data_IF_812550817582
#
_entry.id   IF_812550817582
#
_cell.length_a   1.000
_cell.length_b   1.000
_cell.length_c   1.000
_cell.angle_alpha   90.00
_cell.angle_beta   90.00
_cell.angle_gamma   90.00
#
_symmetry.space_group_name_H-M   'P 1'
#
loop_
_entity.id
_entity.type
_entity.pdbx_description
1 polymer ?
#
# COMPACT_ATOMS: atom_id res chain seq x y z
N UNK A 1 6.80 -29.60 -1.52
CA UNK A 1 6.27 -27.80 -1.48
C UNK A 1 5.27 -27.61 -1.50
N UNK A 2 4.54 -26.43 -0.40
CA UNK A 2 3.64 -26.64 -0.45
C UNK A 2 2.88 -25.55 -1.66
N UNK A 3 2.21 -25.67 -2.16
CA UNK A 3 1.26 -25.44 -3.51
C UNK A 3 1.02 -23.27 -2.67
N UNK A 4 1.98 -22.33 -3.66
CA UNK A 4 1.51 -20.97 -3.47
C UNK A 4 0.46 -20.34 -3.85
N UNK A 5 -0.38 -19.91 -3.31
CA UNK A 5 -1.78 -18.82 -3.31
C UNK A 5 -1.69 -17.38 -3.36
N UNK A 6 -2.47 -16.81 -4.39
CA UNK A 6 -2.35 -15.64 -3.91
C UNK A 6 -4.09 -15.15 -3.48
N UNK A 7 -4.03 -13.89 -2.59
CA UNK A 7 -5.18 -13.48 -2.15
C UNK A 7 -5.10 -12.38 -1.60
N UNK A 8 -6.12 -11.34 -1.40
CA UNK A 8 -6.36 -10.15 -1.78
C UNK A 8 -6.78 -9.50 -0.31
N UNK A 9 -6.72 -8.11 -0.40
CA UNK A 9 -7.04 -7.28 0.54
C UNK A 9 -7.93 -5.69 0.05
N UNK A 10 -8.94 -5.30 -0.24
CA UNK A 10 -9.61 -3.99 -0.40
C UNK A 10 -9.61 -3.71 1.28
N UNK A 11 -8.79 -2.45 1.03
CA UNK A 11 -8.90 -1.16 2.14
C UNK A 11 -10.10 -0.13 1.76
N UNK A 12 -11.06 -0.42 2.24
CA UNK A 12 -12.50 0.23 2.18
C UNK A 12 -12.21 1.84 1.73
N UNK A 13 -13.06 2.72 0.89
CA UNK A 13 -13.09 4.16 0.95
C UNK A 13 -13.25 4.74 2.26
N UNK A 14 -14.09 3.98 3.04
CA UNK A 14 -14.00 4.91 4.48
C UNK A 14 -12.82 4.38 5.00
N UNK A 15 -12.07 3.52 5.40
CA UNK A 15 -11.39 2.86 5.93
C UNK A 15 -10.31 3.88 5.18
N UNK A 16 -10.12 4.25 4.24
CA UNK A 16 -8.70 4.88 3.38
C UNK A 16 -9.41 6.42 4.19
N UNK A 17 -10.48 7.12 3.75
CA UNK A 17 -11.31 8.41 4.23
C UNK A 17 -10.48 8.67 6.00
N UNK A 18 -10.64 7.87 6.47
CA UNK A 18 -10.45 7.69 8.33
C UNK A 18 -9.10 7.44 8.82
N UNK A 19 -8.16 6.95 7.78
CA UNK A 19 -6.56 6.86 8.03
C UNK A 19 -6.67 5.73 8.50
N UNK A 20 -6.97 5.00 8.29
CA UNK A 20 -7.04 3.38 9.02
C UNK A 20 -6.15 2.09 8.50
N UNK A 21 -5.59 3.26 7.54
CA UNK A 21 -4.58 2.16 6.58
C UNK A 21 -3.56 1.57 6.58
N UNK A 22 -2.37 2.66 7.55
CA UNK A 22 -1.63 1.93 8.34
C UNK A 22 -1.62 0.72 9.66
N UNK A 23 -2.83 0.49 9.97
CA UNK A 23 -3.13 -0.41 10.92
C UNK A 23 -3.27 -1.42 10.34
N UNK A 24 -4.28 -1.22 9.23
CA UNK A 24 -5.23 -2.37 8.34
C UNK A 24 -3.75 -3.01 7.55
N UNK A 25 -2.73 -2.52 7.10
CA UNK A 25 -1.98 -3.22 6.68
C UNK A 25 -0.78 -3.28 7.43
N UNK A 26 -0.46 -2.98 8.45
CA UNK A 26 0.46 -3.48 9.60
C UNK A 26 -0.23 -5.17 9.89
N UNK A 27 -1.18 -4.91 10.79
CA UNK A 27 -2.06 -6.27 10.64
C UNK A 27 -2.29 -7.16 10.17
N UNK A 28 -2.21 -6.93 8.77
CA UNK A 28 -2.22 -8.17 7.07
C UNK A 28 -1.11 -8.38 6.69
N UNK A 29 0.38 -7.52 7.47
CA UNK A 29 1.40 -8.13 7.05
C UNK A 29 1.89 -8.85 8.29
N UNK A 30 1.62 -8.61 9.39
CA UNK A 30 1.96 -8.94 10.72
C UNK A 30 2.00 -10.35 11.64
N UNK A 31 0.23 -10.50 11.05
CA UNK A 31 -0.13 -11.32 11.08
C UNK A 31 -0.08 -12.34 10.10
N UNK A 32 -0.41 -12.27 9.29
CA UNK A 32 -0.48 -13.24 7.89
C UNK A 32 0.76 -13.92 7.97
N UNK A 33 1.82 -13.36 7.61
CA UNK A 33 3.79 -13.80 7.64
C UNK A 33 3.40 -13.73 5.86
N UNK A 34 2.67 -13.28 4.93
CA UNK A 34 2.25 -13.94 3.67
C UNK A 34 3.73 -12.54 3.08
N UNK A 35 3.60 -12.41 1.84
CA UNK A 35 4.54 -11.54 0.93
C UNK A 35 3.69 -10.90 0.14
N UNK A 36 3.47 -9.47 0.83
CA UNK A 36 2.60 -8.38 0.11
C UNK A 36 3.64 -8.03 -1.28
N UNK A 37 3.09 -8.79 -2.51
CA UNK A 37 3.64 -8.57 -3.53
C UNK A 37 2.99 -7.79 -4.66
N UNK A 38 2.03 -7.15 -4.18
CA UNK A 38 1.39 -6.31 -5.20
C UNK A 38 0.52 -5.37 -4.61
N UNK A 39 0.35 -3.95 -4.83
CA UNK A 39 -0.81 -3.35 -4.88
C UNK A 39 -0.94 -2.00 -5.27
N UNK A 40 -2.05 -1.27 -5.41
CA UNK A 40 -2.11 -0.30 -6.60
C UNK A 40 -4.04 0.69 -5.89
N UNK A 41 -3.60 2.11 -6.14
CA UNK A 41 -4.83 2.56 -6.00
C UNK A 41 -5.98 2.23 -6.77
N UNK A 42 -7.13 2.15 -6.45
CA UNK A 42 -8.29 1.92 -7.08
C UNK A 42 -9.22 3.79 -6.86
N UNK A 43 -9.89 3.92 -8.12
CA UNK A 43 -11.35 4.83 -8.10
C UNK A 43 -11.97 4.15 -9.30
N UNK A 44 -12.98 3.18 -8.38
CA UNK A 44 -13.86 2.64 -9.41
C UNK A 44 -14.75 2.90 -10.32
N UNK A 45 -14.96 2.62 -11.52
CA UNK A 45 -15.75 2.66 -11.83
C UNK A 45 -17.56 2.37 -11.95
N UNK A 46 -18.39 2.86 -12.56
CA UNK A 46 -19.72 2.17 -11.96
C UNK A 46 -19.99 0.70 -12.69
N UNK A 47 -19.29 0.63 -13.58
CA UNK A 47 -18.95 -1.06 -14.24
C UNK A 47 -18.43 -2.10 -13.52
N UNK A 48 -16.94 -1.66 -12.85
CA UNK A 48 -16.01 -2.49 -12.55
C UNK A 48 -16.45 -2.51 -10.83
N UNK A 49 -17.27 -1.96 -10.42
CA UNK A 49 -17.89 -1.84 -9.09
C UNK A 49 -19.19 -2.70 -8.97
N UNK A 50 -20.15 -2.51 -10.41
CA UNK A 50 -21.40 -3.51 -10.62
C UNK A 50 -20.46 -4.93 -10.65
N UNK A 51 -19.60 -5.26 -11.76
CA UNK A 51 -19.30 -6.64 -12.08
C UNK A 51 -18.59 -7.35 -10.76
N UNK A 52 -18.30 -6.66 -10.15
CA UNK A 52 -17.35 -7.24 -8.95
C UNK A 52 -18.37 -7.38 -7.65
N UNK A 53 -19.76 -6.65 -7.60
CA UNK A 53 -20.31 -7.22 -6.79
C UNK A 53 -21.89 -8.52 -7.11
N UNK A 54 -21.89 -8.24 -8.48
CA UNK A 54 -22.55 -9.63 -9.11
C UNK A 54 -21.84 -10.64 -8.88
N UNK A 55 -20.18 -10.57 -7.97
CA UNK A 55 -19.64 -12.08 -7.93
C UNK A 55 -19.84 -12.46 -6.33
N UNK A 56 -20.37 -11.51 -5.72
CA UNK A 56 -20.14 -11.74 -3.83
C UNK A 56 -21.18 -12.51 -3.47
N UNK A 57 -22.43 -12.67 -4.07
CA UNK A 57 -23.52 -13.47 -3.24
C UNK A 57 -22.83 -14.73 -4.19
N UNK A 58 -22.77 -15.95 -3.28
CA UNK A 58 -22.71 -17.11 -4.03
C UNK A 58 -23.07 -18.39 -3.17
N UNK A 59 -23.87 -17.93 -2.03
CA UNK A 59 -23.77 -18.72 -0.92
C UNK A 59 -25.59 -19.05 -1.08
N UNK A 60 -25.90 -20.15 -0.56
CA UNK A 60 -27.47 -20.60 -0.83
C UNK A 60 -27.70 -20.68 0.48
N UNK A 61 -27.01 -20.98 1.38
CA UNK A 61 -27.36 -20.60 2.96
C UNK A 61 -27.66 -19.34 3.56
N UNK A 62 -28.89 -19.07 3.77
CA UNK A 62 -29.62 -17.92 4.42
C UNK A 62 -28.68 -17.01 5.17
N UNK A 63 -28.27 -17.48 6.24
CA UNK A 63 -27.30 -17.15 7.09
C UNK A 63 -25.81 -16.02 6.37
N UNK A 64 -25.05 -17.00 5.52
CA UNK A 64 -23.54 -16.61 5.36
C UNK A 64 -24.89 -15.96 4.28
N UNK A 65 -25.87 -15.81 3.12
CA UNK A 65 -25.89 -15.36 2.43
C UNK A 65 -26.27 -13.72 2.18
N UNK A 66 -27.07 -13.44 3.60
CA UNK A 66 -27.41 -11.82 4.18
C UNK A 66 -26.00 -11.06 4.18
N UNK A 67 -25.17 -12.23 5.15
CA UNK A 67 -24.16 -11.29 5.27
C UNK A 67 -22.72 -10.69 3.75
N UNK A 68 -23.21 -11.95 2.90
CA UNK A 68 -22.52 -11.42 1.40
C UNK A 68 -23.69 -10.61 0.84
N UNK A 69 -24.63 -10.47 1.05
CA UNK A 69 -25.67 -9.31 0.38
C UNK A 69 -25.58 -8.18 1.18
N UNK A 70 -24.98 -7.82 2.76
CA UNK A 70 -25.24 -6.61 3.16
C UNK A 70 -23.34 -6.15 2.57
N UNK A 71 -22.51 -7.13 2.41
CA UNK A 71 -20.88 -6.90 1.21
C UNK A 71 -21.61 -6.37 0.05
N UNK A 72 -22.02 -6.84 -0.74
CA UNK A 72 -22.46 -6.65 -2.09
C UNK A 72 -23.29 -5.17 -2.42
N UNK A 73 -24.30 -4.94 -1.02
CA UNK A 73 -25.10 -3.43 -1.21
C UNK A 73 -24.00 -2.55 -1.00
N UNK A 74 -23.15 -2.85 0.12
CA UNK A 74 -22.03 -1.83 0.92
C UNK A 74 -21.19 -1.51 -0.46
N UNK A 75 -20.62 -2.35 -1.48
CA UNK A 75 -20.09 -2.42 -2.81
C UNK A 75 -20.43 -0.76 -3.32
N UNK A 76 -21.74 -1.67 -3.76
CA UNK A 76 -22.68 -0.94 -4.91
C UNK A 76 -22.82 0.77 -4.46
N UNK A 77 -23.06 1.10 -2.97
CA UNK A 77 -23.41 2.05 -2.43
C UNK A 77 -22.05 2.71 -2.53
N UNK A 78 -20.62 2.13 -1.36
CA UNK A 78 -19.42 3.24 -1.76
C UNK A 78 -18.34 2.74 -2.28
N UNK A 79 -18.56 1.96 -3.48
CA UNK A 79 -17.39 2.06 -4.43
C UNK A 79 -17.38 2.94 -5.70
N UNK A 80 -18.46 3.82 -6.05
CA UNK A 80 -18.89 4.64 -7.02
C UNK A 80 -19.54 5.63 -6.09
N UNK A 81 -20.02 7.17 -7.16
CA UNK A 81 -20.52 8.30 -6.82
C UNK A 81 -19.44 9.10 -6.51
N UNK A 82 -20.22 9.98 -5.80
CA UNK A 82 -19.37 11.08 -5.19
C UNK A 82 -19.65 11.21 -3.62
N UNK A 83 -18.90 11.37 -2.42
CA UNK A 83 -18.98 11.80 -1.08
C UNK A 83 -18.38 12.57 -0.69
N UNK A 84 -18.48 13.57 -0.46
CA UNK A 84 -17.79 15.12 0.32
C UNK A 84 -17.24 16.19 -1.16
N UNK A 85 -17.72 15.25 -2.12
CA UNK A 85 -16.74 16.33 -3.34
C UNK A 85 -15.84 15.18 -3.90
N UNK A 86 -15.17 13.79 -3.18
CA UNK A 86 -14.53 13.25 -3.70
C UNK A 86 -14.91 12.01 -4.33
N UNK A 87 -14.74 11.37 -5.35
CA UNK A 87 -14.49 9.70 -5.89
C UNK A 87 -13.68 8.74 -4.83
N UNK A 88 -14.77 7.56 -4.22
CA UNK A 88 -13.79 6.87 -3.39
C UNK A 88 -12.75 6.41 -3.89
N UNK A 89 -11.68 6.10 -3.57
CA UNK A 89 -10.63 5.38 -3.02
C UNK A 89 -10.37 4.45 -2.53
N UNK A 90 -9.74 3.44 -2.90
CA UNK A 90 -9.36 2.68 -2.28
C UNK A 90 -8.35 1.77 -2.04
N UNK A 91 -7.43 0.79 -1.69
CA UNK A 91 -5.93 0.23 -1.77
C UNK A 91 -6.20 -1.26 -2.02
N UNK A 92 -5.91 -1.47 -3.12
CA UNK A 92 -6.39 -3.05 -3.17
C UNK A 92 -4.73 -3.82 -3.06
N UNK A 93 -4.68 -4.45 -2.02
CA UNK A 93 -3.15 -5.15 -2.04
C UNK A 93 -3.85 -6.69 -2.28
N UNK A 94 -2.05 -7.29 -2.68
CA UNK A 94 -1.89 -8.44 -3.15
C UNK A 94 -1.15 -8.98 -2.26
N UNK A 95 -1.39 -10.55 -1.65
CA UNK A 95 -0.28 -11.27 -0.84
C UNK A 95 -0.43 -12.77 -1.78
N UNK A 96 0.98 -12.90 -1.11
CA UNK A 96 1.42 -14.46 -2.02
C UNK A 96 2.40 -15.35 -0.93
N UNK A 97 1.90 -16.18 -0.93
CA UNK A 97 2.42 -17.17 0.05
C UNK A 97 1.54 -19.02 -0.14
N UNK A 98 2.00 -19.91 0.97
CA UNK A 98 1.23 -21.02 1.55
C UNK A 98 0.25 -20.43 2.24
N UNK A 99 -1.19 -21.03 1.21
CA UNK A 99 -2.55 -20.88 2.17
C UNK A 99 -3.31 -19.45 2.58
N UNK A 100 -2.69 -18.93 1.79
CA UNK A 100 -2.78 -17.12 1.65
C UNK A 100 -4.17 -16.72 1.51
N UNK A 101 -5.44 -17.80 1.07
CA UNK A 101 -6.64 -17.06 0.94
C UNK A 101 -7.27 -17.63 2.74
N UNK A 102 -6.89 -18.78 3.21
CA UNK A 102 -7.21 -18.59 4.85
C UNK A 102 -6.77 -17.95 5.65
N UNK A 103 -5.48 -17.48 5.41
CA UNK A 103 -4.41 -16.46 6.32
C UNK A 103 -5.20 -15.38 6.37
N UNK A 104 -5.15 -14.62 5.02
CA UNK A 104 -6.15 -13.33 5.26
C UNK A 104 -7.48 -13.30 5.56
N UNK A 105 -7.90 -14.82 5.48
CA UNK A 105 -9.05 -14.93 5.79
C UNK A 105 -9.41 -14.77 7.31
N UNK A 106 -8.36 -15.71 8.06
CA UNK A 106 -8.85 -15.55 9.64
C UNK A 106 -8.21 -14.27 10.02
N UNK A 107 -7.31 -13.52 9.36
CA UNK A 107 -6.46 -11.99 9.69
C UNK A 107 -7.44 -11.28 9.86
N UNK A 108 -8.62 -11.08 8.84
CA UNK A 108 -9.55 -10.10 8.53
C UNK A 108 -10.82 -10.18 9.15
N UNK A 109 -10.80 -11.86 9.51
CA UNK A 109 -12.07 -11.75 10.27
C UNK A 109 -13.22 -12.24 9.82
N UNK A 110 -14.23 -12.94 10.43
CA UNK A 110 -15.77 -12.83 10.15
C UNK A 110 -17.05 -11.30 10.20
N UNK A 111 -17.62 -11.12 9.58
CA UNK A 111 -18.64 -9.86 9.31
C UNK A 111 -19.27 -9.95 10.37
N UNK A 112 -19.78 -11.27 10.45
CA UNK A 112 -21.23 -11.94 11.84
C UNK A 112 -20.33 -12.15 13.04
N UNK A 113 -20.03 -11.70 14.13
CA UNK A 113 -19.99 -11.28 15.66
C UNK A 113 -19.63 -10.94 16.38
N UNK A 114 -20.51 -10.08 17.13
CA UNK A 114 -20.87 -9.24 18.65
C UNK A 114 -19.46 -9.47 19.78
N UNK A 115 -18.36 -10.60 19.16
CA UNK A 115 -17.33 -10.89 20.40
C UNK A 115 -16.29 -9.77 19.56
N UNK A 116 -16.23 -8.43 20.32
CA UNK A 116 -15.12 -7.56 19.68
C UNK A 116 -13.99 -8.21 20.79
N UNK A 117 -13.38 -8.87 20.01
CA UNK A 117 -12.38 -9.73 20.84
C UNK A 117 -10.41 -8.15 20.67
N UNK A 118 -11.00 -7.54 19.27
CA UNK A 118 -9.96 -6.98 18.54
C UNK A 118 -8.73 -7.87 18.08
N UNK A 119 -8.93 -9.33 17.96
CA UNK A 119 -8.11 -10.01 17.68
C UNK A 119 -8.09 -9.94 15.83
N UNK A 120 -9.40 -9.43 15.39
CA UNK A 120 -9.08 -9.53 14.20
C UNK A 120 -9.25 -8.02 13.54
N UNK A 121 -8.91 -7.76 11.88
CA UNK A 121 -8.90 -6.41 11.28
C UNK A 121 -10.66 -5.72 11.34
N UNK A 122 -11.47 -6.88 11.33
CA UNK A 122 -13.09 -6.58 11.22
C UNK A 122 -13.42 -6.27 12.90
N UNK A 123 -12.74 -7.13 14.17
CA UNK A 123 -13.02 -6.14 15.37
C UNK A 123 -12.60 -4.99 15.61
N UNK A 124 -11.68 -4.58 14.62
CA UNK A 124 -10.53 -3.03 15.45
C UNK A 124 -11.35 -2.31 14.32
N UNK A 125 -11.47 -2.23 13.54
CA UNK A 125 -11.68 -1.45 12.05
C UNK A 125 -13.26 -1.48 11.20
N UNK A 126 -13.97 -2.82 11.39
CA UNK A 126 -15.49 -2.89 10.87
C UNK A 126 -16.53 -2.32 12.04
N UNK A 127 -17.59 -2.47 11.82
CA UNK A 127 -18.63 -1.22 12.35
C UNK A 127 -19.69 -2.63 11.73
N UNK A 128 -19.84 -3.02 12.71
CA UNK A 128 -21.82 -3.94 12.51
C UNK A 128 -22.97 -3.47 13.45
N UNK A 129 -23.46 -2.40 13.25
CA UNK A 129 -24.84 -2.25 14.30
C UNK A 129 -25.99 -1.99 13.98
N UNK A 130 -26.38 -3.16 15.31
CA UNK A 130 -27.56 -3.41 15.10
C UNK A 130 -28.96 -3.06 15.57
N UNK A 131 -30.00 -2.80 15.41
CA UNK A 131 -30.98 -2.06 16.13
C UNK A 131 -31.66 -2.91 17.34
N UNK A 132 -32.08 -2.50 18.43
CA UNK A 132 -33.12 -3.72 19.32
C UNK A 132 -33.68 -4.81 18.97
N UNK A 133 -33.96 -4.96 17.60
CA UNK A 133 -34.67 -6.22 16.94
C UNK A 133 -33.79 -6.93 16.31
N UNK A 134 -32.38 -6.81 15.85
CA UNK A 134 -31.36 -7.19 15.40
C UNK A 134 -31.27 -6.69 13.90
N UNK A 135 -31.91 -6.12 13.49
CA UNK A 135 -31.59 -5.43 11.85
C UNK A 135 -30.22 -4.91 12.33
N UNK A 136 -29.62 -4.65 11.15
CA UNK A 136 -28.33 -4.15 10.78
C UNK A 136 -28.80 -2.55 10.67
N UNK A 137 -28.22 -1.51 10.79
CA UNK A 137 -28.73 0.14 10.93
C UNK A 137 -27.40 0.54 9.92
N UNK A 138 -26.31 -0.19 10.31
CA UNK A 138 -24.78 0.26 9.65
C UNK A 138 -24.00 -0.85 9.61
N UNK A 139 -23.18 -0.94 8.76
CA UNK A 139 -22.35 -1.59 8.16
C UNK A 139 -21.69 -0.70 7.56
N UNK A 140 -20.40 -1.13 8.40
CA UNK A 140 -18.98 -0.48 7.59
C UNK A 140 -17.42 -2.22 7.81
N UNK A 141 -17.69 -2.55 6.62
CA UNK A 141 -16.57 -4.24 6.39
C UNK A 141 -14.97 -3.67 7.11
N UNK A 142 -14.75 -2.41 7.05
CA UNK A 142 -13.44 -1.79 7.18
C UNK A 142 -12.38 -2.47 6.21
N UNK A 143 -12.46 -3.76 5.95
CA UNK A 143 -11.38 -4.36 4.80
C UNK A 143 -12.37 -5.59 3.87
N UNK A 144 -12.72 -5.55 2.77
CA UNK A 144 -12.93 -6.79 2.13
C UNK A 144 -11.58 -7.73 1.69
N UNK A 145 -12.53 -8.92 1.71
CA UNK A 145 -11.69 -10.22 1.18
C UNK A 145 -12.24 -11.29 1.05
N UNK A 146 -12.03 -12.13 0.24
CA UNK A 146 -12.75 -13.60 -0.03
C UNK A 146 -11.93 -14.63 0.60
N UNK A 147 -12.92 -15.72 0.80
CA UNK A 147 -12.26 -16.36 1.47
C UNK A 147 -12.12 -18.18 0.63
N UNK A 148 -12.80 -17.90 -0.61
CA UNK A 148 -13.17 -19.23 -1.72
C UNK A 148 -11.45 -18.71 -2.51
N UNK A 149 -10.87 -19.77 -3.16
CA UNK A 149 -9.59 -19.34 -3.96
C UNK A 149 -10.37 -19.43 -5.63
N UNK A 150 -11.59 -20.17 -5.97
CA UNK A 150 -12.14 -19.71 -6.74
C UNK A 150 -12.66 -17.99 -7.46
N UNK A 151 -13.01 -17.19 -5.60
CA UNK A 151 -13.71 -16.11 -6.30
C UNK A 151 -12.06 -15.48 -6.05
N UNK A 152 -11.31 -15.76 -5.38
CA UNK A 152 -9.97 -14.97 -5.28
C UNK A 152 -9.60 -14.75 -6.53
N UNK A 153 -9.25 -16.04 -7.62
CA UNK A 153 -9.20 -15.93 -8.65
C UNK A 153 -9.71 -14.87 -9.78
N UNK A 154 -11.06 -15.33 -9.68
CA UNK A 154 -12.05 -14.46 -10.64
C UNK A 154 -12.12 -13.04 -10.23
N UNK A 155 -12.16 -12.60 -8.85
CA UNK A 155 -12.02 -11.12 -8.65
C UNK A 155 -10.64 -10.63 -9.22
N UNK A 156 -9.50 -11.09 -8.84
CA UNK A 156 -8.01 -10.80 -8.93
C UNK A 156 -8.06 -10.42 -10.90
N UNK A 157 -8.43 -11.61 -11.65
CA UNK A 157 -8.93 -10.88 -13.16
C UNK A 157 -9.28 -10.14 -13.31
N UNK A 158 -11.07 -9.78 -12.54
CA UNK A 158 -11.78 -8.81 -12.74
C UNK A 158 -10.64 -7.74 -12.34
N UNK A 159 -10.26 -7.63 -11.65
CA UNK A 159 -9.65 -6.01 -10.82
C UNK A 159 -8.29 -5.85 -11.72
N UNK A 160 -7.76 -6.86 -12.35
CA UNK A 160 -6.81 -6.60 -13.52
C UNK A 160 -7.31 -6.21 -14.70
N UNK A 161 -8.20 -6.41 -14.75
CA UNK A 161 -9.02 -6.12 -16.53
C UNK A 161 -9.52 -4.52 -16.17
N UNK A 162 -9.39 -4.27 -15.55
CA UNK A 162 -10.21 -2.79 -15.64
C UNK A 162 -8.71 -1.91 -14.81
N UNK A 163 -7.56 -2.79 -13.93
CA UNK A 163 -6.35 -1.90 -13.61
C UNK A 163 -6.18 -0.67 -13.87
N UNK A 164 -5.97 -0.81 -15.36
CA UNK A 164 -5.37 0.53 -16.34
C UNK A 164 -6.13 1.48 -16.33
N UNK A 165 -7.40 1.30 -16.67
CA UNK A 165 -8.31 2.41 -16.64
C UNK A 165 -8.99 2.95 -15.02
N UNK A 166 -8.87 1.97 -14.24
CA UNK A 166 -10.12 2.40 -12.91
C UNK A 166 -8.95 2.65 -11.50
N UNK A 167 -7.63 2.04 -11.86
CA UNK A 167 -6.26 2.31 -11.18
C UNK A 167 -5.40 3.23 -11.45
N UNK A 168 -4.54 3.26 -10.56
CA UNK A 168 -2.98 3.47 -10.69
C UNK A 168 -3.07 5.23 -9.59
N UNK A 169 -2.17 6.14 -10.06
CA UNK A 169 -2.01 7.62 -9.15
C UNK A 169 -3.23 8.14 -9.41
N UNK A 170 -4.24 8.56 -7.98
CA UNK A 170 -5.35 8.82 -8.47
C UNK A 170 -5.23 10.51 -8.21
N UNK A 171 -4.70 11.43 -9.06
CA UNK A 171 -5.05 12.74 -8.97
C UNK A 171 -5.74 13.97 -9.17
N UNK A 172 -6.90 13.03 -9.67
CA UNK A 172 -8.01 13.73 -10.45
C UNK A 172 -9.35 13.33 -9.59
N UNK A 173 -8.96 12.72 -8.76
CA UNK A 173 -10.55 11.61 -7.82
C UNK A 173 -10.30 13.11 -6.11
N UNK A 174 -9.54 13.74 -6.11
CA UNK A 174 -9.93 14.53 -5.02
C UNK A 174 -10.03 16.04 -5.40
N UNK A 175 -11.23 16.81 -5.02
CA UNK A 175 -11.58 18.18 -5.09
C UNK A 175 -10.71 18.65 -3.89
N UNK A 176 -10.30 19.79 -4.22
CA UNK A 176 -8.81 21.00 -3.93
C UNK A 176 -9.84 22.40 -3.93
N UNK A 177 -9.63 23.38 -3.30
CA UNK A 177 -10.42 24.77 -2.83
C UNK A 177 -9.60 25.07 -4.86
N UNK A 178 -9.78 25.96 -5.28
CA UNK A 178 -9.47 26.60 -6.38
C UNK A 178 -7.80 26.95 -6.56
N UNK A 179 -7.70 27.59 -5.57
CA UNK A 179 -6.83 28.34 -5.31
C UNK A 179 -5.65 27.60 -4.39
N UNK A 180 -6.15 26.45 -4.12
CA UNK A 180 -5.04 25.71 -3.27
C UNK A 180 -3.86 25.49 -4.13
N UNK A 181 -2.58 25.78 -4.21
CA UNK A 181 -1.39 25.21 -4.54
C UNK A 181 -1.35 23.18 -3.99
N UNK A 182 -1.66 22.68 -4.97
CA UNK A 182 -1.32 21.62 -4.88
C UNK A 182 -0.54 20.59 -5.01
N UNK A 183 0.36 20.02 -3.85
CA UNK A 183 1.86 19.19 -4.37
C UNK A 183 1.24 17.40 -4.49
N UNK A 184 1.96 17.36 -5.01
CA UNK A 184 2.99 16.21 -5.18
C UNK A 184 4.22 15.67 -4.67
N UNK A 185 3.88 14.53 -3.45
CA UNK A 185 5.55 14.20 -2.86
C UNK A 185 5.79 11.89 -3.09
N UNK A 186 6.50 11.87 -3.43
CA UNK A 186 6.97 10.72 -3.18
C UNK A 186 7.08 10.03 -1.26
N UNK A 187 6.85 9.23 -1.11
CA UNK A 187 7.65 8.14 0.14
C UNK A 187 7.58 7.01 -0.28
N UNK A 188 9.00 6.59 0.09
CA UNK A 188 9.14 4.94 0.03
C UNK A 188 9.73 4.32 1.20
N UNK A 189 8.62 3.56 1.65
CA UNK A 189 9.02 2.68 2.85
C UNK A 189 9.85 1.75 2.37
N UNK A 190 11.47 2.10 3.59
CA UNK A 190 12.60 0.87 3.22
C UNK A 190 12.34 -0.34 3.15
N UNK A 191 13.83 -1.24 2.57
CA UNK A 191 13.56 -2.89 2.75
C UNK A 191 13.92 -3.30 4.22
N UNK A 192 14.44 -2.90 5.28
CA UNK A 192 14.46 -2.77 6.57
C UNK A 192 13.02 -2.94 7.12
N UNK A 193 11.86 -2.35 6.85
CA UNK A 193 11.03 -2.64 7.59
C UNK A 193 10.17 -3.99 6.81
N UNK A 194 10.41 -4.62 5.18
CA UNK A 194 9.93 -5.77 4.90
C UNK A 194 11.16 -7.07 5.05
N UNK A 195 12.18 -7.02 5.91
CA UNK A 195 13.15 -8.31 6.03
C UNK A 195 12.29 -9.67 6.93
N UNK A 196 11.33 -9.08 7.80
CA UNK A 196 10.64 -10.20 8.82
C UNK A 196 8.83 -9.75 8.65
N UNK A 197 7.87 -10.25 9.12
CA UNK A 197 6.55 -9.73 9.41
C UNK A 197 6.37 -9.43 10.35
N UNK A 198 6.15 -7.65 10.37
CA UNK A 198 5.83 -7.01 11.68
C UNK A 198 5.28 -5.76 11.36
N UNK A 199 4.84 -5.20 12.54
CA UNK A 199 3.90 -3.85 12.32
C UNK A 199 4.47 -2.38 11.55
N UNK A 200 5.98 -2.19 11.20
CA UNK A 200 6.23 -1.19 11.23
C UNK A 200 6.29 -0.81 9.69
N UNK A 201 5.57 -1.50 8.45
CA UNK A 201 5.25 -0.79 7.47
C UNK A 201 4.05 0.01 7.45
N UNK A 202 2.88 -0.93 8.32
CA UNK A 202 1.78 -0.52 8.55
C UNK A 202 1.98 0.98 9.41
N UNK A 203 2.66 1.25 10.54
CA UNK A 203 2.91 2.04 12.08
C UNK A 203 3.87 3.73 10.85
N UNK A 204 4.50 3.20 9.94
CA UNK A 204 5.10 4.17 9.04
C UNK A 204 3.85 5.21 8.35
N UNK A 205 3.20 3.91 7.74
CA UNK A 205 1.91 4.78 7.20
C UNK A 205 0.85 5.30 8.17
N UNK A 206 0.85 4.58 9.43
CA UNK A 206 -0.09 5.56 9.81
C UNK A 206 0.51 6.65 11.03
N UNK A 207 1.49 6.78 11.46
CA UNK A 207 2.35 8.01 11.37
C UNK A 207 2.40 8.97 10.56
N UNK A 208 2.46 9.27 8.96
CA UNK A 208 2.19 9.71 7.91
C UNK A 208 0.62 10.30 7.70
N UNK A 209 -0.38 9.59 8.54
CA UNK A 209 -1.70 9.83 7.95
C UNK A 209 -1.90 11.05 8.73
N UNK A 210 -1.27 11.35 9.92
CA UNK A 210 -1.40 12.84 10.86
C UNK A 210 -1.23 13.71 10.00
N UNK A 211 -0.44 13.85 8.62
CA UNK A 211 -0.06 14.82 8.10
C UNK A 211 -1.92 15.16 7.24
N UNK A 212 -2.69 14.63 7.48
CA UNK A 212 -4.00 14.83 6.54
C UNK A 212 -3.88 15.01 5.21
N UNK A 213 -2.71 14.60 4.66
CA UNK A 213 -2.41 13.88 3.07
C UNK A 213 -3.28 13.11 2.79
N UNK A 214 -3.58 13.09 1.63
CA UNK A 214 -3.91 11.64 0.62
C UNK A 214 -3.44 11.03 -0.05
N UNK A 215 -3.02 9.44 0.19
CA UNK A 215 -2.83 8.28 -0.56
C UNK A 215 -3.16 8.64 -1.93
N UNK A 216 -2.43 8.84 -2.72
CA UNK A 216 -3.44 8.63 -4.37
C UNK A 216 -2.54 7.49 -5.41
N UNK A 217 -1.27 7.05 -4.98
CA UNK A 217 -0.81 6.21 -5.88
C UNK A 217 0.21 5.35 -4.38
N UNK A 218 0.20 3.89 -4.51
CA UNK A 218 0.70 3.04 -3.98
C UNK A 218 1.55 1.77 -5.29
N UNK A 219 2.78 1.58 -4.94
CA UNK A 219 3.34 0.53 -5.26
C UNK A 219 4.48 -0.61 -4.62
N UNK A 220 4.00 -2.06 -4.68
CA UNK A 220 5.13 -2.85 -4.25
C UNK A 220 6.34 -2.77 -5.14
N UNK A 221 7.69 -2.59 -5.03
CA UNK A 221 8.75 -2.02 -5.75
C UNK A 221 10.05 -2.42 -5.28
N UNK A 222 10.50 -3.11 -6.03
CA UNK A 222 12.02 -3.69 -6.08
C UNK A 222 12.85 -2.94 -7.06
N UNK A 223 13.38 -1.92 -6.24
CA UNK A 223 14.75 -1.06 -7.21
C UNK A 223 15.36 -2.03 -8.25
N UNK A 224 15.39 -2.16 -9.44
CA UNK A 224 16.97 -2.32 -10.32
C UNK A 224 18.07 -1.60 -9.50
N UNK A 225 19.33 -1.91 -9.54
CA UNK A 225 20.53 -1.25 -9.49
C UNK A 225 20.62 0.10 -10.69
N UNK A 226 20.23 0.47 -11.62
CA UNK A 226 20.08 1.19 -12.12
C UNK A 226 19.15 2.35 -11.79
N UNK A 227 17.29 1.89 -11.05
CA UNK A 227 16.94 2.99 -10.57
C UNK A 227 17.43 3.25 -9.29
N UNK A 228 18.10 2.59 -8.57
CA UNK A 228 18.80 3.08 -7.43
C UNK A 228 20.15 3.93 -7.50
N UNK A 229 20.45 3.91 -8.65
CA UNK A 229 21.64 4.37 -8.80
C UNK A 229 21.28 6.21 -9.09
N UNK A 230 20.45 5.78 -10.00
CA UNK A 230 19.62 7.29 -10.80
C UNK A 230 18.93 8.00 -9.49
N UNK A 231 17.91 6.90 -8.41
CA UNK A 231 17.48 7.66 -7.52
C UNK A 231 18.64 8.62 -6.31
N UNK A 232 19.49 7.66 -5.64
CA UNK A 232 20.81 8.12 -4.85
C UNK A 232 21.93 8.74 -5.58
N UNK A 233 21.61 9.11 -6.83
CA UNK A 233 22.72 9.68 -7.07
C UNK A 233 23.20 10.57 -7.20
N UNK A 234 22.31 11.70 -6.72
CA UNK A 234 22.48 13.67 -6.29
C UNK A 234 23.26 13.18 -4.83
N UNK A 235 23.48 12.25 -3.84
CA UNK A 235 23.69 12.05 -2.69
C UNK A 235 25.27 11.58 -2.54
N UNK A 236 26.07 11.05 -4.07
CA UNK A 236 27.34 10.68 -3.85
C UNK A 236 28.05 11.99 -3.76
N UNK A 237 28.00 13.38 -4.96
CA UNK A 237 28.87 14.13 -3.84
C UNK A 237 28.97 14.44 -2.59
N UNK A 238 27.71 15.17 -2.01
CA UNK A 238 27.59 15.23 -0.62
C UNK A 238 28.48 13.87 0.73
N UNK A 239 28.09 12.93 0.19
CA UNK A 239 29.40 11.88 0.51
C UNK A 239 30.71 12.36 0.32
N UNK A 240 30.79 11.80 -1.31
CA UNK A 240 32.31 12.50 -1.61
C UNK A 240 32.99 13.85 -0.38
N UNK A 241 32.24 14.97 -0.39
CA UNK A 241 32.98 16.12 0.07
C UNK A 241 32.73 15.76 1.46
N UNK A 242 32.28 14.91 2.60
CA UNK A 242 32.33 14.41 3.92
C UNK A 242 33.17 13.90 4.08
N UNK A 243 33.40 12.65 3.63
CA UNK A 243 33.81 11.51 3.74
C UNK A 243 35.45 11.13 3.12
N UNK A 244 35.52 12.39 2.20
CA UNK A 244 36.68 11.56 1.06
C UNK A 244 35.92 10.96 0.12
N UNK A 245 36.31 10.62 -1.39
CA UNK A 245 36.36 10.32 -3.00
C UNK A 245 36.02 8.59 -2.52
N UNK A 246 37.33 7.87 -2.01
CA UNK A 246 37.05 6.77 -1.78
C UNK A 246 35.77 6.47 -0.76
N UNK A 247 36.07 6.62 0.11
CA UNK A 247 35.13 6.26 1.69
C UNK A 247 33.44 7.33 1.29
N UNK A 248 33.46 7.96 0.32
CA UNK A 248 32.01 8.85 -0.34
C UNK A 248 31.29 7.79 -1.34
N UNK A 249 32.25 7.12 -1.78
CA UNK A 249 32.24 6.25 -3.14
C UNK A 249 31.64 4.78 -2.20
N UNK A 250 32.47 4.02 -1.54
CA UNK A 250 31.70 3.12 -0.93
C UNK A 250 30.17 3.30 -0.13
N UNK A 251 30.48 4.45 0.52
CA UNK A 251 28.88 4.48 1.54
C UNK A 251 27.70 4.63 0.47
N UNK A 252 27.91 5.32 -0.62
CA UNK A 252 27.22 5.38 -1.67
C UNK A 252 26.34 4.04 -2.42
N UNK A 253 27.41 3.36 -2.59
CA UNK A 253 27.10 1.79 -3.44
C UNK A 253 26.60 1.16 -2.07
N UNK A 254 26.85 1.40 -0.72
CA UNK A 254 26.15 0.26 0.18
C UNK A 254 24.67 1.03 0.44
N UNK A 255 24.34 2.36 0.06
CA UNK A 255 23.14 2.52 -0.01
C UNK A 255 21.88 2.14 -1.52
N UNK A 256 22.92 2.16 -2.63
CA UNK A 256 22.15 1.52 -3.48
C UNK A 256 22.60 -0.30 -3.27
N UNK A 257 23.25 -0.74 -2.39
CA UNK A 257 23.02 -2.14 -2.12
C UNK A 257 21.45 -2.49 -1.26
N UNK A 258 21.65 -2.03 -0.17
CA UNK A 258 20.59 -1.50 0.90
C UNK A 258 19.45 -1.81 0.32
N UNK A 259 19.24 -0.56 -0.76
CA UNK A 259 18.04 -0.56 -1.72
C UNK A 259 17.54 -1.34 -2.84
N UNK A 260 18.88 -1.79 -2.89
CA UNK A 260 18.76 -3.18 -4.51
C UNK A 260 18.81 -4.36 -4.41
N UNK A 261 20.02 -4.56 -3.45
CA UNK A 261 20.25 -6.19 -2.79
C UNK A 261 21.52 -6.41 -3.44
N UNK A 262 22.23 -5.29 -4.31
CA UNK A 262 23.48 -5.18 -4.83
C UNK A 262 24.32 -4.08 -5.62
N UNK A 263 25.68 -4.55 -5.01
CA UNK A 263 26.52 -2.94 -5.17
C UNK A 263 26.02 -2.86 -6.59
N UNK A 264 26.34 -1.28 -7.03
CA UNK A 264 26.96 -1.17 -8.69
C UNK A 264 28.19 -1.94 -8.64
N UNK A 265 28.82 -1.74 -8.14
CA UNK A 265 30.51 -2.51 -8.76
C UNK A 265 30.20 -3.80 -9.10
N UNK A 266 29.10 -4.80 -8.21
CA UNK A 266 29.34 -5.95 -7.98
C UNK A 266 28.38 -6.52 -9.11
N UNK A 267 27.67 -5.65 -9.78
CA UNK A 267 26.33 -5.68 -10.64
C UNK A 267 26.93 -6.14 -12.34
N UNK A 268 26.73 -7.34 -12.74
CA UNK A 268 26.63 -7.75 -14.21
C UNK A 268 26.23 -6.06 -15.46
N UNK A 269 26.30 -5.81 -15.89
CA UNK A 269 26.16 -5.03 -16.86
C UNK A 269 24.74 -5.33 -17.23
N UNK A 270 24.30 -6.30 -18.01
CA UNK A 270 22.99 -7.17 -18.12
C UNK A 270 21.90 -7.21 -17.29
N UNK A 271 22.28 -6.99 -15.85
CA UNK A 271 21.72 -6.98 -14.97
C UNK A 271 21.33 -5.93 -14.36
N UNK A 272 21.88 -5.05 -14.64
CA UNK A 272 21.55 -3.31 -14.20
C UNK A 272 20.30 -3.18 -14.16
N UNK A 273 19.11 -3.78 -14.96
CA UNK A 273 17.99 -2.75 -15.30
C UNK A 273 16.82 -4.12 -14.34
N UNK A 274 17.47 -5.04 -14.20
CA UNK A 274 16.29 -6.34 -13.82
C UNK A 274 16.23 -5.63 -12.32
N UNK A 275 14.66 -6.14 -12.12
CA UNK A 275 14.22 -5.61 -10.49
C UNK A 275 14.99 -6.20 -9.19
N UNK A 276 15.38 -5.66 -8.23
CA UNK A 276 16.29 -6.10 -7.11
C UNK A 276 15.65 -7.10 -6.37
N UNK A 277 16.72 -7.84 -5.05
CA UNK A 277 16.06 -8.51 -4.75
C UNK A 277 15.01 -8.14 -3.09
N UNK A 278 15.43 -6.54 -2.91
CA UNK A 278 14.98 -6.00 -1.38
C UNK A 278 13.88 -5.20 -1.91
N UNK A 279 12.75 -5.47 -1.01
CA UNK A 279 11.55 -4.75 -1.43
C UNK A 279 11.16 -3.96 -0.95
N UNK A 280 10.14 -2.64 -1.38
CA UNK A 280 10.46 -1.79 -0.65
C UNK A 280 8.81 -1.45 -1.08
N UNK A 281 8.04 0.08 -0.47
CA UNK A 281 7.08 0.41 -0.95
C UNK A 281 6.83 2.09 -1.32
N UNK A 282 6.04 1.90 -2.24
CA UNK A 282 6.40 3.45 -3.33
C UNK A 282 4.57 4.04 -2.78
N UNK A 283 4.91 5.10 -2.01
CA UNK A 283 2.97 5.52 -1.91
C UNK A 283 3.70 7.10 -2.23
N UNK A 284 2.33 7.60 -2.60
CA UNK A 284 2.30 9.22 -3.31
C UNK A 284 1.45 9.67 -2.84
N UNK A 285 1.34 10.68 -1.90
CA UNK A 285 0.94 11.84 -1.06
C UNK A 285 0.68 12.99 -1.62
N UNK A 286 -0.58 13.30 -1.58
CA UNK A 286 -0.99 14.81 -2.49
C UNK A 286 -2.18 15.40 -1.45
N UNK A 287 -2.15 16.84 -1.59
CA UNK A 287 -2.19 17.80 -1.04
C UNK A 287 -1.95 18.83 -0.75
N UNK A 288 -1.91 20.24 -0.20
CA UNK A 288 -1.29 21.21 0.20
C UNK A 288 0.06 21.00 1.16
N UNK A 289 0.94 21.90 0.62
CA UNK A 289 2.51 21.89 1.13
C UNK A 289 2.61 20.42 1.44
N UNK A 290 1.95 19.20 0.69
CA UNK A 290 2.53 17.79 0.38
C UNK A 290 3.75 17.26 1.23
N UNK A 291 5.14 18.13 0.41
CA UNK A 291 6.31 17.91 0.61
C UNK A 291 6.79 18.27 1.76
N UNK A 292 6.56 19.61 2.29
CA UNK A 292 6.58 19.99 3.72
C UNK A 292 5.97 19.18 4.71
N UNK A 293 5.01 18.74 4.65
CA UNK A 293 3.95 17.83 5.93
C UNK A 293 4.52 16.58 5.90
N UNK A 294 4.96 16.16 4.76
CA UNK A 294 5.57 14.69 4.94
C UNK A 294 7.29 14.93 5.21
N UNK A 295 7.90 15.69 5.37
CA UNK A 295 8.93 16.11 5.94
C UNK A 295 8.88 15.89 7.11
N UNK A 296 8.37 16.83 7.98
CA UNK A 296 8.17 17.45 9.17
C UNK A 296 7.64 16.23 9.83
N UNK A 297 6.46 15.12 9.28
CA UNK A 297 6.38 13.62 9.89
C UNK A 297 7.03 13.02 9.98
N UNK A 298 8.57 13.04 8.97
CA UNK A 298 9.32 11.74 8.83
C UNK A 298 10.21 12.29 9.56
N UNK A 299 11.01 14.13 9.69
CA UNK A 299 11.78 13.90 10.91
C UNK A 299 13.01 14.20 9.96
N UNK A 300 14.56 14.57 10.99
CA UNK A 300 15.36 14.98 10.11
C UNK A 300 16.53 13.40 9.65
N UNK A 301 17.23 13.25 8.86
CA UNK A 301 17.74 12.10 8.23
C UNK A 301 18.34 11.14 9.61
N UNK A 302 19.06 12.21 10.63
CA UNK A 302 19.40 11.23 11.75
C UNK A 302 18.59 11.01 12.88
N UNK A 303 18.05 9.48 13.09
CA UNK A 303 17.48 9.51 14.02
C UNK A 303 17.56 9.78 15.62
N UNK A 304 18.95 9.95 15.62
CA UNK A 304 19.20 10.30 17.22
C UNK A 304 18.65 11.67 17.56
N UNK A 305 18.79 12.58 15.92
CA UNK A 305 18.34 13.92 16.33
C UNK A 305 16.90 13.96 15.89
N UNK A 306 16.11 13.95 15.26
CA UNK A 306 15.39 13.49 15.71
C UNK A 306 14.10 13.69 16.29
N UNK A 307 13.03 14.18 16.88
CA UNK A 307 12.14 14.56 17.35
C UNK A 307 11.19 13.66 18.04
N UNK A 308 10.47 13.18 19.17
CA UNK A 308 9.55 12.00 19.42
C UNK A 308 8.35 12.14 18.75
N UNK A 309 7.99 11.18 18.73
CA UNK A 309 7.13 10.80 17.46
C UNK A 309 6.84 11.16 15.89
N UNK A 310 8.30 11.24 15.66
CA UNK A 310 8.28 11.22 14.21
C UNK A 310 8.63 10.38 13.47
N UNK A 311 8.92 9.75 12.34
CA UNK A 311 8.91 8.67 11.70
C UNK A 311 10.48 7.73 12.35
N UNK A 312 11.36 8.94 12.03
CA UNK A 312 12.78 8.55 11.91
C UNK A 312 13.06 8.17 13.56
N UNK A 313 12.23 8.95 14.68
CA UNK A 313 12.58 8.84 16.23
C UNK A 313 12.15 7.42 16.17
N UNK A 314 10.87 7.14 15.90
CA UNK A 314 10.30 5.84 16.65
C UNK A 314 10.71 5.03 15.66
N UNK A 315 10.81 4.94 14.32
CA UNK A 315 11.31 3.57 13.87
C UNK A 315 12.86 3.30 12.78
N UNK A 316 13.32 4.83 13.32
CA UNK A 316 15.12 4.75 12.64
C UNK A 316 15.83 4.05 13.38
N UNK A 317 17.46 2.94 13.30
CA UNK A 317 18.09 2.63 14.03
C UNK A 317 19.54 3.44 13.54
N UNK A 318 19.49 3.81 12.61
CA UNK A 318 20.93 4.49 12.16
C UNK A 318 20.70 5.72 11.07
N UNK A 319 21.49 6.36 10.39
CA UNK A 319 21.17 7.35 9.28
C UNK A 319 20.89 6.30 7.67
N UNK A 320 21.15 5.13 7.62
CA UNK A 320 21.35 4.52 6.84
C UNK A 320 19.57 3.67 6.68
N UNK A 321 19.40 3.04 8.29
CA UNK A 321 18.30 2.48 8.27
C UNK A 321 17.19 3.34 9.10
N UNK A 322 16.78 4.33 8.45
CA UNK A 322 16.15 5.37 9.06
C UNK A 322 14.46 5.00 8.83
N UNK A 323 14.41 3.70 8.47
CA UNK A 323 12.89 3.70 7.75
C UNK A 323 12.50 3.81 6.68
N UNK A 324 12.37 5.18 6.50
CA UNK A 324 11.86 5.75 4.95
C UNK A 324 12.16 7.34 4.63
N UNK A 325 12.55 7.25 3.41
CA UNK A 325 12.43 8.09 2.73
C UNK A 325 11.35 8.69 1.83
N UNK A 326 11.75 10.29 1.46
CA UNK A 326 10.79 11.47 1.06
C UNK A 326 11.30 12.48 0.19
N UNK A 327 10.75 12.80 -0.51
CA UNK A 327 10.99 13.71 -1.41
C UNK A 327 11.46 15.14 -0.62
N UNK A 328 12.54 15.56 -1.12
CA UNK A 328 12.87 17.24 -0.44
C UNK A 328 12.22 18.24 -0.97
N UNK A 329 11.45 18.08 -2.47
CA UNK A 329 10.99 19.38 -3.28
C UNK A 329 9.87 18.59 -4.07
N UNK A 330 9.29 19.74 -4.82
CA UNK A 330 8.47 19.24 -5.37
C UNK A 330 8.97 18.69 -7.17
N UNK A 331 10.03 18.79 -7.26
CA UNK A 331 10.86 18.88 -8.33
C UNK A 331 11.24 17.66 -8.33
N UNK A 332 11.91 17.15 -6.86
CA UNK A 332 12.51 15.55 -6.93
C UNK A 332 11.38 14.56 -6.16
N UNK A 333 10.14 15.32 -6.12
CA UNK A 333 8.73 14.38 -5.93
C UNK A 333 8.72 13.45 -7.65
N UNK A 334 9.15 14.86 -8.74
CA UNK A 334 8.62 14.07 -9.76
C UNK A 334 9.85 13.43 -10.52
N UNK A 335 10.43 14.12 -10.15
CA UNK A 335 12.29 13.10 -10.79
C UNK A 335 11.67 11.23 -10.13
N UNK A 336 12.03 11.58 -8.71
CA UNK A 336 11.85 10.03 -7.99
C UNK A 336 10.36 9.46 -8.55
N UNK A 337 9.43 10.05 -8.34
CA UNK A 337 8.70 9.14 -9.06
C UNK A 337 8.81 8.86 -10.43
N UNK A 338 9.20 8.94 -11.62
CA UNK A 338 9.42 9.06 -12.63
C UNK A 338 10.78 7.71 -12.58
N UNK A 339 11.47 7.50 -11.75
CA UNK A 339 12.71 6.65 -11.57
C UNK A 339 12.11 5.29 -11.13
N UNK A 340 10.91 5.33 -10.22
CA UNK A 340 10.46 4.49 -9.67
C UNK A 340 8.99 3.90 -10.63
N UNK A 341 8.65 4.74 -11.68
CA UNK A 341 7.75 4.64 -12.47
C UNK A 341 6.30 3.97 -12.12
N UNK A 342 5.86 4.85 -10.60
CA UNK A 342 4.95 4.64 -9.87
C UNK A 342 3.65 4.81 -10.50
N UNK A 343 3.79 4.90 -12.06
CA UNK A 343 2.58 4.76 -12.87
C UNK A 343 2.29 3.57 -13.39
N UNK A 344 3.58 2.63 -13.33
CA UNK A 344 3.56 1.23 -13.97
C UNK A 344 2.52 0.60 -13.33
N UNK A 345 1.85 -0.15 -14.45
CA UNK A 345 1.01 -1.18 -14.11
C UNK A 345 1.64 -2.48 -13.80
N UNK A 346 1.98 -2.51 -12.86
CA UNK A 346 2.66 -3.57 -12.00
C UNK A 346 1.72 -4.67 -11.57
N UNK A 347 0.63 -4.38 -11.76
CA UNK A 347 -0.57 -5.34 -11.11
C UNK A 347 -1.73 -6.21 -11.47
N UNK A 348 -1.52 -5.61 -13.07
CA UNK A 348 -1.80 -6.73 -13.57
C UNK A 348 -1.33 -7.79 -14.15
N UNK A 349 -0.02 -8.00 -15.10
CA UNK A 349 0.93 -8.73 -15.19
C UNK A 349 1.34 -9.93 -14.00
N UNK A 350 1.11 -8.72 -12.88
CA UNK A 350 1.87 -10.28 -12.11
C UNK A 350 0.28 -10.99 -11.37
N UNK A 351 -1.15 -10.86 -11.59
CA UNK A 351 -2.09 -11.39 -11.80
C UNK A 351 -2.12 -12.64 -12.92
N UNK A 352 -1.95 -12.38 -14.30
CA UNK A 352 -2.03 -12.61 -15.19
C UNK A 352 -0.52 -13.66 -15.81
N UNK A 353 0.34 -13.58 -14.99
CA UNK A 353 1.89 -14.40 -15.14
C UNK A 353 1.39 -15.44 -13.91
N UNK A 354 0.55 -14.93 -12.68
CA UNK A 354 0.07 -16.26 -11.60
C UNK A 354 -1.08 -17.11 -12.28
N UNK A 355 -1.89 -16.50 -12.85
CA UNK A 355 -3.53 -17.24 -13.29
C UNK A 355 -2.58 -17.05 -14.69
N UNK A 356 -2.68 -17.97 -15.55
CA UNK A 356 -2.72 -17.78 -17.13
C UNK A 356 -3.68 -18.33 -18.39
N UNK A 357 -4.10 -17.37 -18.62
CA UNK A 357 -5.31 -18.04 -19.63
C UNK A 357 -5.18 -19.16 -19.75
N UNK A 358 -6.27 -20.14 -19.57
CA UNK A 358 -6.67 -21.34 -20.36
C UNK A 358 -6.82 -21.23 -21.53
#
# INVERSE_FOLDING_TARGET
>A
MQIEELSYAIVTPYSMRKSRTGGIVGRLISRTGLDLVGGRMFAPSAELAKRYAEGIVTETNARHRATQELIRDYVLKNFTGNVNGQRPRMLFLIFRGPDAVEKIHRTVGHIVHERTSGETIRDTYGDYITDTSGNVTYFEPGVLAVFDSKAVERDLKLWAEFSDRDGGILDQVINFPAEAKIEKTLVLIKPDNFRFPNLRPGGVIEVFSRSGLYIIGFKVHRMSVAQAEEFYGPVLPVLEQKLGPASGRDNWESIVEFMAGRKPSECPSDKRDTAGTEKSIAIVYQGVDAVRKIRDVLGPTDPAKAPPGSIRKEFGQTIMINAAHASDSAENAKREMAIVQIDENNFKPLIENFYPRQ
#
